data_IF_851841529214
#
_entry.id   IF_851841529214
#
_cell.length_a   1.000
_cell.length_b   1.000
_cell.length_c   1.000
_cell.angle_alpha   90.00
_cell.angle_beta   90.00
_cell.angle_gamma   90.00
#
_symmetry.space_group_name_H-M   'P 1'
#
loop_
_entity.id
_entity.type
_entity.pdbx_description
1 polymer ?
#
# COMPACT_ATOMS: atom_id res chain seq x y z
N UNK A 1 -16.83 8.62 10.35
CA UNK A 1 -15.88 7.82 8.98
C UNK A 1 -16.66 7.52 8.18
N UNK A 2 -16.59 7.81 6.92
CA UNK A 2 -17.34 7.14 5.77
C UNK A 2 -16.92 5.80 5.25
N UNK A 3 -17.83 4.71 4.72
CA UNK A 3 -17.35 3.65 4.78
C UNK A 3 -15.87 3.18 3.74
N UNK A 4 -16.00 4.37 2.43
CA UNK A 4 -14.68 4.31 1.52
C UNK A 4 -13.13 4.48 2.62
N UNK A 5 -12.89 5.23 3.53
CA UNK A 5 -11.93 5.10 4.31
C UNK A 5 -11.83 4.05 4.88
N UNK A 6 -12.61 3.13 5.51
CA UNK A 6 -12.79 1.56 5.76
C UNK A 6 -12.05 0.93 4.95
N UNK A 7 -12.77 0.85 3.77
CA UNK A 7 -12.44 -0.11 2.83
C UNK A 7 -10.73 0.23 2.69
N UNK A 8 -10.08 1.77 2.20
CA UNK A 8 -8.95 2.00 1.83
C UNK A 8 -7.81 1.12 3.11
N UNK A 9 -7.95 1.61 4.32
CA UNK A 9 -7.49 0.70 5.68
C UNK A 9 -7.31 -0.56 5.76
N UNK A 10 -8.68 -1.04 5.31
CA UNK A 10 -7.81 -2.79 4.97
C UNK A 10 -7.33 -2.71 3.85
N UNK A 11 -6.95 -2.53 2.74
CA UNK A 11 -6.41 -3.03 1.55
C UNK A 11 -4.68 -2.52 2.14
N UNK A 12 -4.62 -1.11 2.95
CA UNK A 12 -3.28 -0.68 3.32
C UNK A 12 -2.65 -1.73 4.54
N UNK A 13 -3.29 -2.32 5.42
CA UNK A 13 -2.79 -3.16 5.94
C UNK A 13 -3.24 -4.35 5.24
N UNK A 14 -3.71 -5.10 4.50
CA UNK A 14 -3.44 -5.92 3.43
C UNK A 14 -2.40 -6.13 2.77
N UNK A 15 -1.57 -4.67 2.05
CA UNK A 15 -0.16 -4.42 1.24
C UNK A 15 1.03 -4.43 2.33
N UNK A 16 0.79 -4.13 3.22
CA UNK A 16 1.65 -4.09 4.71
C UNK A 16 1.97 -5.09 5.23
N UNK A 17 0.98 -6.10 5.43
CA UNK A 17 0.87 -7.45 5.51
C UNK A 17 1.79 -8.83 4.89
N UNK A 18 1.75 -8.02 3.48
CA UNK A 18 2.12 -8.95 2.14
C UNK A 18 3.69 -8.28 2.36
N UNK A 19 3.71 -7.03 2.48
CA UNK A 19 5.40 -6.05 2.92
C UNK A 19 6.07 -6.98 3.85
N UNK A 20 5.64 -7.14 5.16
CA UNK A 20 6.08 -7.92 6.08
C UNK A 20 6.24 -9.24 6.26
N UNK A 21 5.65 -10.08 5.53
CA UNK A 21 6.00 -11.87 5.04
C UNK A 21 6.96 -11.62 4.09
N UNK A 22 7.05 -10.53 3.23
CA UNK A 22 8.35 -11.19 2.14
C UNK A 22 9.45 -11.04 2.77
N UNK A 23 10.84 -11.65 1.84
CA UNK A 23 11.77 -11.79 2.36
C UNK A 23 12.78 -10.58 2.62
N UNK A 24 13.08 -10.22 2.92
CA UNK A 24 14.32 -8.71 3.36
C UNK A 24 14.71 -8.79 1.96
N UNK A 25 15.19 -7.76 1.03
CA UNK A 25 15.51 -7.92 -0.53
C UNK A 25 14.77 -6.76 -0.65
N UNK A 26 15.39 -6.12 -2.02
CA UNK A 26 15.20 -5.37 -3.02
C UNK A 26 13.80 -4.96 -2.98
N UNK A 27 13.34 -5.64 -3.18
CA UNK A 27 11.60 -6.03 -3.92
C UNK A 27 11.16 -5.73 -2.24
N UNK A 28 11.33 -5.91 -1.24
CA UNK A 28 10.50 -5.47 -0.17
C UNK A 28 10.57 -3.81 0.40
N UNK A 29 12.26 -3.32 0.06
CA UNK A 29 12.40 -1.81 0.21
C UNK A 29 11.52 -1.44 -0.92
N UNK A 30 11.44 -1.88 -1.99
CA UNK A 30 10.73 -1.13 -3.25
C UNK A 30 8.91 -0.52 -2.69
N UNK A 31 8.28 -2.33 -2.28
CA UNK A 31 6.82 -2.26 -1.49
C UNK A 31 7.09 -1.42 -0.81
N UNK A 32 7.70 -1.37 0.14
CA UNK A 32 7.60 -0.15 1.30
C UNK A 32 7.57 1.35 0.89
N UNK A 33 8.52 1.44 -0.30
CA UNK A 33 8.40 3.26 -0.71
C UNK A 33 7.19 3.15 -1.54
N UNK A 34 6.56 2.20 -1.92
CA UNK A 34 4.79 2.20 -2.74
C UNK A 34 4.26 2.49 -1.42
N UNK A 35 4.08 1.84 -0.60
CA UNK A 35 3.33 1.42 0.40
C UNK A 35 2.76 2.96 1.32
N UNK A 36 3.93 3.66 1.68
CA UNK A 36 4.48 4.72 2.55
C UNK A 36 3.68 6.36 0.88
N UNK A 37 3.69 5.98 -0.16
CA UNK A 37 3.06 7.36 -1.73
C UNK A 37 1.80 6.64 -1.14
N UNK A 38 1.46 5.37 -0.96
CA UNK A 38 -0.02 5.12 -0.52
C UNK A 38 -0.57 5.78 0.58
N UNK A 39 -0.08 5.73 1.68
CA UNK A 39 -0.22 6.40 3.11
C UNK A 39 -0.84 7.57 2.71
N UNK A 40 0.41 8.39 1.88
CA UNK A 40 0.43 9.61 1.78
C UNK A 40 -0.96 10.23 1.11
N UNK A 41 -1.09 9.22 -0.67
CA UNK A 41 -2.06 9.74 -1.25
C UNK A 41 -3.74 9.41 -0.12
N UNK A 42 -3.26 8.78 0.31
CA UNK A 42 -4.97 8.21 1.25
C UNK A 42 -4.85 9.72 2.32
N UNK A 43 -3.87 10.12 2.54
CA UNK A 43 -3.86 11.49 3.46
C UNK A 43 -4.70 12.83 2.73
N UNK A 44 -4.18 12.75 1.33
CA UNK A 44 -4.41 14.02 0.27
C UNK A 44 -5.86 13.10 -0.23
N UNK A 45 -6.85 12.12 0.44
CA UNK A 45 -8.42 11.77 -0.01
C UNK A 45 -8.01 11.30 -1.68
N UNK A 46 -7.32 10.78 -1.89
CA UNK A 46 -6.74 10.58 -3.64
C UNK A 46 -6.52 8.99 -3.62
N UNK A 47 -7.68 8.25 -3.88
CA UNK A 47 -7.97 6.87 -3.68
C UNK A 47 -7.16 6.23 -4.75
N UNK A 48 -7.48 7.20 -6.01
CA UNK A 48 -6.70 6.64 -7.18
C UNK A 48 -5.05 6.04 -7.23
N UNK A 49 -4.64 7.11 -6.83
CA UNK A 49 -3.60 7.37 -6.40
C UNK A 49 -2.89 5.98 -5.22
N UNK A 50 -3.61 6.27 -4.41
CA UNK A 50 -3.56 4.93 -3.51
C UNK A 50 -3.58 3.64 -3.98
N UNK A 51 -4.71 3.53 -4.76
CA UNK A 51 -4.95 2.00 -5.40
C UNK A 51 -3.75 2.16 -6.45
N UNK A 52 -3.43 3.00 -7.15
CA UNK A 52 -1.98 2.32 -8.15
C UNK A 52 -0.77 2.39 -7.37
N UNK A 53 -0.23 2.74 -6.67
CA UNK A 53 0.77 3.21 -5.40
C UNK A 53 0.35 1.22 -5.16
N UNK A 54 -0.72 0.88 -3.89
CA UNK A 54 -0.78 -0.42 -3.74
C UNK A 54 -0.57 -1.43 -4.44
N UNK A 55 -1.02 -1.44 -6.06
CA UNK A 55 -0.53 -2.33 -6.74
C UNK A 55 0.85 -2.40 -7.13
N UNK A 56 1.37 -1.00 -7.03
CA UNK A 56 2.99 -1.39 -7.86
C UNK A 56 3.54 -2.05 -6.26
N UNK A 57 3.48 -1.82 -5.23
CA UNK A 57 3.84 -2.65 -3.74
C UNK A 57 3.40 -3.73 -4.02
N UNK A 58 2.28 -4.56 -4.38
CA UNK A 58 2.00 -5.91 -4.36
C UNK A 58 2.29 -6.44 -5.66
N UNK A 59 3.21 -6.03 -7.02
CA UNK A 59 3.68 -6.20 -7.72
C UNK A 59 5.38 -6.44 -7.94
N UNK A 60 6.09 -5.61 -6.76
CA UNK A 60 7.62 -5.44 -6.32
C UNK A 60 7.45 -6.43 -5.39
N UNK A 61 6.31 -7.29 -4.67
CA UNK A 61 6.36 -8.40 -3.70
C UNK A 61 6.63 -9.76 -4.23
N UNK A 62 5.91 -9.75 -6.09
CA UNK A 62 5.67 -10.76 -6.47
C UNK A 62 7.28 -11.60 -6.84
#
# INVERSE_FOLDING_TARGET
>A
MTPETREMSIKLASVRAACERAPAGPQKDTAWKHYRLAELAQSEENDAEMYKELDAAKLALV
#
